data_IF_990409774364
#
_entry.id   IF_990409774364
#
_cell.length_a   1.000
_cell.length_b   1.000
_cell.length_c   1.000
_cell.angle_alpha   90.00
_cell.angle_beta   90.00
_cell.angle_gamma   90.00
#
_symmetry.space_group_name_H-M   'P 1'
#
loop_
_entity.id
_entity.type
_entity.pdbx_description
1 polymer ?
#
# COMPACT_ATOMS: atom_id res chain seq x y z
N UNK A 1 5.72 -4.70 -12.44
CA UNK A 1 4.41 -3.86 -13.28
C UNK A 1 3.27 -3.81 -13.51
N UNK A 2 2.38 -2.84 -13.11
CA UNK A 2 0.69 -2.32 -12.81
C UNK A 2 0.29 -2.02 -14.14
N UNK A 3 -0.68 -2.37 -14.58
CA UNK A 3 -1.86 -1.73 -15.47
C UNK A 3 -3.03 -1.55 -14.85
N UNK A 4 -4.05 -0.30 -14.97
CA UNK A 4 -4.96 -0.34 -14.33
C UNK A 4 -5.88 0.38 -15.64
N UNK A 5 -6.46 -0.12 -15.45
CA UNK A 5 -7.94 0.82 -16.24
C UNK A 5 -8.74 1.24 -15.49
N UNK A 6 -9.10 2.57 -15.36
CA UNK A 6 -10.01 3.68 -14.41
C UNK A 6 -11.59 3.64 -15.23
N UNK A 7 -12.51 3.48 -14.36
CA UNK A 7 -13.98 3.53 -14.83
C UNK A 7 -13.70 5.67 -14.92
N UNK A 8 -14.13 6.27 -15.75
CA UNK A 8 -14.23 7.83 -16.08
C UNK A 8 -14.62 8.02 -14.71
N UNK A 9 -15.59 7.97 -14.07
CA UNK A 9 -16.24 8.47 -12.73
C UNK A 9 -15.16 8.51 -11.70
N UNK A 10 -14.08 8.01 -11.73
CA UNK A 10 -12.88 7.52 -10.77
C UNK A 10 -11.98 8.92 -10.74
N UNK A 11 -12.16 9.85 -11.84
CA UNK A 11 -11.67 10.76 -12.63
C UNK A 11 -12.64 11.89 -12.26
N UNK A 12 -12.83 12.90 -11.84
CA UNK A 12 -13.91 13.82 -12.16
C UNK A 12 -13.56 14.57 -13.35
N UNK A 13 -14.52 14.50 -14.54
CA UNK A 13 -14.06 15.37 -15.82
C UNK A 13 -13.85 14.65 -16.67
N UNK A 14 -13.27 13.10 -16.33
CA UNK A 14 -12.71 12.36 -18.13
C UNK A 14 -14.39 11.51 -18.55
N UNK A 15 -14.26 11.50 -19.80
CA UNK A 15 -15.40 11.08 -20.38
C UNK A 15 -14.96 9.41 -20.70
N UNK A 16 -13.35 9.49 -21.23
CA UNK A 16 -12.48 8.39 -21.78
C UNK A 16 -11.89 7.25 -20.83
N UNK A 17 -12.21 6.40 -20.78
CA UNK A 17 -11.40 5.25 -19.96
C UNK A 17 -9.48 5.22 -19.84
N UNK A 18 -9.19 6.22 -18.52
CA UNK A 18 -7.95 6.14 -18.57
C UNK A 18 -7.07 4.82 -18.28
N UNK A 19 -6.41 4.94 -18.34
CA UNK A 19 -5.06 3.49 -18.69
C UNK A 19 -3.77 4.01 -17.46
N UNK A 20 -3.65 3.63 -16.44
CA UNK A 20 -2.52 3.58 -16.08
C UNK A 20 -1.31 2.28 -15.82
N UNK A 21 -0.18 2.73 -16.07
CA UNK A 21 1.16 2.13 -16.77
C UNK A 21 1.91 2.37 -15.53
N UNK A 22 2.26 1.68 -14.25
CA UNK A 22 3.18 2.19 -13.81
C UNK A 22 4.00 0.58 -12.91
N UNK A 23 5.37 1.52 -12.54
CA UNK A 23 6.12 0.28 -11.98
C UNK A 23 6.04 0.78 -10.35
N UNK A 24 6.51 -0.48 -9.81
CA UNK A 24 6.65 -0.50 -8.21
C UNK A 24 8.03 -1.00 -8.01
N UNK A 25 8.98 -1.01 -7.19
CA UNK A 25 10.16 -1.17 -6.21
C UNK A 25 10.62 -1.11 -5.11
N UNK A 26 10.87 -2.05 -4.39
CA UNK A 26 11.03 -2.66 -3.32
C UNK A 26 12.20 -3.25 -3.68
N UNK A 27 13.44 -2.18 -2.17
CA UNK A 27 15.07 -2.89 -1.74
C UNK A 27 14.60 -3.31 -0.35
N UNK A 28 14.97 -4.70 -0.26
CA UNK A 28 15.23 -5.37 1.47
C UNK A 28 16.65 -4.32 1.56
N UNK A 29 16.41 -3.68 3.02
CA UNK A 29 18.05 -2.89 3.17
C UNK A 29 18.69 -4.13 4.40
N UNK A 30 17.68 -4.64 5.25
CA UNK A 30 18.09 -5.84 6.21
C UNK A 30 17.33 -6.93 5.84
N UNK A 31 17.93 -7.86 6.11
CA UNK A 31 17.16 -9.47 5.94
C UNK A 31 16.45 -9.40 7.86
N UNK A 32 15.99 -10.53 7.89
CA UNK A 32 15.32 -10.29 9.70
C UNK A 32 15.98 -11.19 10.22
N UNK A 33 16.95 -11.60 11.38
CA UNK A 33 17.52 -12.06 11.96
C UNK A 33 17.11 -12.34 13.57
N UNK A 34 17.42 -13.50 14.02
CA UNK A 34 16.88 -13.71 15.87
C UNK A 34 16.35 -12.22 16.39
N UNK A 35 17.05 -10.95 16.82
CA UNK A 35 16.63 -10.01 17.59
C UNK A 35 16.14 -8.98 16.44
N UNK A 36 16.85 -8.34 15.36
CA UNK A 36 16.67 -7.50 14.09
C UNK A 36 15.09 -7.97 13.16
N UNK A 37 14.10 -7.02 13.14
CA UNK A 37 13.20 -7.30 12.07
C UNK A 37 14.11 -7.04 10.22
N UNK A 38 13.65 -7.52 9.67
CA UNK A 38 13.63 -7.39 8.23
C UNK A 38 13.32 -5.76 7.78
N UNK A 39 13.86 -5.17 6.81
CA UNK A 39 13.57 -4.01 6.78
C UNK A 39 13.51 -3.66 5.19
N UNK A 40 12.52 -2.53 4.66
CA UNK A 40 12.53 -2.55 3.05
C UNK A 40 12.02 -0.84 3.08
N UNK A 41 12.48 -0.60 1.92
CA UNK A 41 12.00 0.40 1.20
C UNK A 41 11.15 0.17 -0.16
N UNK A 42 10.16 0.97 -0.25
CA UNK A 42 9.26 0.54 -1.68
C UNK A 42 9.12 2.48 -2.54
N UNK A 43 8.60 1.89 -3.54
CA UNK A 43 8.15 3.33 -4.06
C UNK A 43 6.91 2.73 -4.81
N UNK A 44 5.51 3.14 -5.00
CA UNK A 44 4.69 2.48 -6.04
C UNK A 44 4.27 3.91 -6.95
N UNK A 45 3.73 3.45 -8.29
CA UNK A 45 3.27 4.26 -9.18
C UNK A 45 4.78 5.43 -9.77
N UNK A 46 5.89 4.83 -9.72
CA UNK A 46 7.02 4.74 -10.43
C UNK A 46 6.99 5.05 -11.92
N UNK A 47 7.22 6.15 -12.79
CA UNK A 47 6.67 6.68 -13.79
C UNK A 47 5.03 6.54 -14.22
N UNK A 48 4.37 6.09 -13.46
CA UNK A 48 2.90 6.17 -13.59
C UNK A 48 2.25 7.39 -14.29
N UNK A 49 1.25 7.88 -13.48
CA UNK A 49 0.06 9.43 -13.56
C UNK A 49 0.19 9.39 -12.10
N UNK A 50 0.79 9.19 -11.45
CA UNK A 50 1.01 9.40 -9.64
C UNK A 50 -0.09 9.68 -8.98
N UNK A 51 -1.20 8.77 -9.87
CA UNK A 51 -2.68 8.98 -8.95
C UNK A 51 -2.33 7.74 -8.13
N UNK A 52 -1.69 7.01 -7.92
CA UNK A 52 -1.44 5.91 -6.90
C UNK A 52 0.08 6.04 -6.19
N UNK A 53 0.56 7.44 -6.37
CA UNK A 53 2.11 7.07 -5.85
C UNK A 53 2.74 7.43 -4.52
N UNK A 54 3.17 6.69 -4.11
CA UNK A 54 3.41 6.30 -2.67
C UNK A 54 4.81 5.78 -2.12
N UNK A 55 5.47 6.35 -1.18
CA UNK A 55 6.61 5.79 -0.71
C UNK A 55 6.46 5.30 0.67
N UNK A 56 7.22 3.73 1.29
CA UNK A 56 6.91 3.42 2.14
C UNK A 56 8.48 2.68 2.81
N UNK A 57 8.77 2.65 4.29
CA UNK A 57 9.59 2.31 5.22
C UNK A 57 8.80 0.81 5.59
N UNK A 58 9.52 -0.07 5.66
CA UNK A 58 8.53 -1.15 6.52
C UNK A 58 9.71 -2.44 7.15
N UNK A 59 8.99 -2.51 8.14
CA UNK A 59 9.62 -3.56 9.28
C UNK A 59 9.14 -4.49 9.36
N UNK A 60 9.55 -6.04 9.02
CA UNK A 60 8.73 -6.83 9.42
C UNK A 60 9.20 -7.92 10.15
N UNK A 61 8.81 -8.49 11.37
CA UNK A 61 9.07 -9.61 11.95
C UNK A 61 8.32 -10.70 12.45
N UNK A 62 8.99 -12.12 12.48
CA UNK A 62 8.32 -13.26 12.80
C UNK A 62 8.33 -13.57 14.32
N UNK A 63 7.41 -13.77 15.07
CA UNK A 63 7.65 -14.25 16.63
C UNK A 63 6.59 -15.69 16.66
N UNK A 64 7.34 -16.73 17.08
CA UNK A 64 6.46 -17.67 17.30
C UNK A 64 5.09 -17.71 16.02
N UNK A 65 4.39 -18.20 16.08
CA UNK A 65 3.10 -18.49 14.88
C UNK A 65 2.71 -16.87 14.49
N UNK A 66 2.85 -15.80 14.89
CA UNK A 66 2.59 -14.49 14.36
C UNK A 66 3.87 -14.01 13.53
N UNK A 67 3.20 -12.99 12.64
CA UNK A 67 4.47 -12.42 11.42
C UNK A 67 3.44 -10.75 11.81
N UNK A 68 4.46 -9.61 12.31
CA UNK A 68 3.71 -8.71 12.32
C UNK A 68 4.64 -7.96 11.43
N UNK A 69 4.35 -6.74 10.58
CA UNK A 69 4.59 -5.90 10.33
C UNK A 69 4.10 -4.34 10.45
N UNK A 70 4.93 -3.70 10.71
CA UNK A 70 4.79 -1.89 10.67
C UNK A 70 6.00 -0.95 9.81
N UNK A 71 4.85 -0.34 9.12
CA UNK A 71 5.29 0.45 8.51
C UNK A 71 5.10 1.89 8.13
N UNK A 72 6.09 3.05 7.77
CA UNK A 72 5.31 4.83 7.26
C UNK A 72 5.38 4.91 5.93
N UNK A 73 4.08 5.32 5.60
CA UNK A 73 4.05 5.88 4.57
C UNK A 73 3.94 7.17 3.66
N UNK A 74 4.59 7.61 2.64
CA UNK A 74 4.26 8.79 2.47
C UNK A 74 3.26 9.23 0.96
N UNK A 75 3.44 10.22 0.47
CA UNK A 75 2.30 10.66 -0.51
C UNK A 75 1.29 9.61 -0.40
N UNK A 76 0.23 8.88 -1.01
CA UNK A 76 -1.23 8.05 -0.86
C UNK A 76 -1.06 7.70 0.12
N UNK A 77 0.02 6.48 0.66
CA UNK A 77 -0.19 5.98 2.16
C UNK A 77 0.25 6.82 3.06
N UNK A 78 0.23 8.65 3.08
CA UNK A 78 0.46 9.26 4.24
C UNK A 78 -0.91 10.33 4.65
N UNK A 79 -1.95 9.58 3.86
CA UNK A 79 -3.03 10.56 3.71
C UNK A 79 -4.20 9.89 4.91
N UNK A 80 -4.04 9.11 5.50
CA UNK A 80 -4.44 8.80 6.90
C UNK A 80 -4.06 8.98 7.84
N UNK A 81 -4.41 9.89 9.00
CA UNK A 81 -3.88 10.46 9.97
C UNK A 81 -2.73 10.78 9.97
N UNK A 82 -2.17 11.68 8.87
CA UNK A 82 -0.83 12.09 8.64
C UNK A 82 -0.36 13.12 9.87
N UNK A 83 1.22 13.01 9.92
CA UNK A 83 1.70 13.59 11.06
C UNK A 83 2.66 14.24 9.93
N UNK A 84 3.18 15.71 10.50
CA UNK A 84 4.67 16.14 9.84
C UNK A 84 5.65 15.37 9.71
N UNK A 85 6.38 15.18 8.50
CA UNK A 85 7.47 14.21 7.92
C UNK A 85 8.18 14.57 8.88
N UNK A 86 8.98 13.16 9.87
CA UNK A 86 10.09 13.01 10.12
C UNK A 86 11.46 13.49 9.73
N UNK A 87 11.45 13.23 8.45
CA UNK A 87 12.70 13.36 7.96
C UNK A 87 12.85 15.07 7.48
N UNK A 88 11.83 15.54 7.69
CA UNK A 88 12.37 17.30 7.92
C UNK A 88 13.07 17.60 8.77
N UNK A 89 12.92 17.27 9.87
CA UNK A 89 14.00 17.31 11.21
C UNK A 89 15.24 17.42 10.48
N UNK A 90 15.87 16.60 9.37
CA UNK A 90 16.88 16.25 8.77
C UNK A 90 16.86 17.22 7.26
N UNK A 91 16.00 17.47 6.76
CA UNK A 91 16.26 17.93 5.12
C UNK A 91 14.46 18.50 5.20
N UNK A 92 14.14 20.11 5.28
CA UNK A 92 12.98 20.86 5.52
C UNK A 92 12.48 20.46 4.18
N UNK A 93 13.13 20.46 2.99
CA UNK A 93 12.54 20.35 1.94
C UNK A 93 12.03 18.82 1.66
N UNK A 94 11.65 18.21 2.82
CA UNK A 94 11.08 16.98 2.75
C UNK A 94 9.79 17.38 3.42
N UNK A 95 9.40 18.43 3.90
CA UNK A 95 8.09 18.88 4.72
C UNK A 95 6.93 18.54 3.86
N UNK A 96 7.30 19.17 2.67
CA UNK A 96 6.20 19.40 2.10
C UNK A 96 6.57 18.31 0.77
N UNK A 97 5.04 17.93 0.15
CA UNK A 97 5.10 17.05 -1.59
C UNK A 97 4.60 18.41 -1.95
N UNK A 98 5.19 18.63 -4.01
CA UNK A 98 4.67 18.71 -4.83
C UNK A 98 3.23 18.68 -5.08
N UNK A 99 2.12 19.46 -4.93
CA UNK A 99 0.93 19.50 -5.32
C UNK A 99 0.34 19.15 -7.11
N UNK A 100 -0.06 17.87 -7.30
CA UNK A 100 -0.25 17.82 -8.66
C UNK A 100 -1.59 17.85 -8.78
N UNK A 101 -1.72 18.44 -9.91
CA UNK A 101 -3.71 18.31 -10.79
C UNK A 101 -3.52 17.40 -11.51
N UNK A 102 -4.71 16.42 -11.21
CA UNK A 102 -4.29 14.93 -11.86
C UNK A 102 -4.83 15.43 -13.49
N UNK A 103 -4.49 14.33 -14.45
CA UNK A 103 -4.13 15.02 -16.17
C UNK A 103 -3.20 14.69 -16.39
N UNK A 104 -1.86 14.54 -15.81
CA UNK A 104 -0.12 14.33 -16.49
C UNK A 104 -0.37 12.71 -17.19
N UNK A 105 -0.29 13.27 -18.39
CA UNK A 105 0.34 11.72 -19.07
C UNK A 105 1.62 10.78 -18.47
N UNK A 106 1.51 9.62 -17.85
CA UNK A 106 2.77 9.01 -17.14
C UNK A 106 4.10 9.28 -18.42
N UNK A 107 5.02 8.57 -17.64
CA UNK A 107 6.16 8.63 -18.31
C UNK A 107 7.24 9.40 -17.94
N UNK A 108 6.66 10.27 -16.94
CA UNK A 108 8.13 11.23 -16.10
C UNK A 108 8.45 10.33 -14.60
N UNK A 109 9.95 10.87 -14.57
CA UNK A 109 10.43 10.34 -13.17
C UNK A 109 9.88 11.75 -12.30
N UNK A 110 9.55 11.56 -11.31
CA UNK A 110 8.86 12.04 -9.50
C UNK A 110 9.58 12.18 -8.87
N UNK A 111 11.48 12.29 -9.15
CA UNK A 111 12.61 12.13 -8.19
C UNK A 111 12.36 13.39 -7.21
N UNK A 112 11.24 14.78 -7.23
CA UNK A 112 11.05 15.69 -6.45
C UNK A 112 9.55 15.16 -5.33
N UNK A 113 8.89 13.94 -5.77
CA UNK A 113 8.24 13.84 -4.44
C UNK A 113 8.49 12.76 -3.56
N UNK A 114 9.66 12.01 -3.74
CA UNK A 114 10.01 10.73 -2.96
C UNK A 114 10.12 11.03 -1.65
N UNK A 115 9.36 10.69 -0.96
CA UNK A 115 9.32 10.36 0.85
C UNK A 115 9.24 12.16 1.46
N UNK A 116 8.22 12.54 0.57
CA UNK A 116 8.09 14.29 0.86
C UNK A 116 6.49 14.48 1.32
N UNK A 117 6.13 15.36 1.75
CA UNK A 117 5.09 15.58 2.89
C UNK A 117 4.42 14.58 3.99
N UNK A 118 3.36 14.75 4.37
CA UNK A 118 2.72 14.42 5.79
C UNK A 118 2.79 12.72 5.39
N UNK A 119 3.44 11.96 7.01
CA UNK A 119 3.64 10.88 7.00
C UNK A 119 2.29 10.41 7.62
N UNK A 120 2.14 8.69 7.48
CA UNK A 120 1.19 7.63 8.23
C UNK A 120 1.52 6.23 8.55
N UNK A 121 0.98 6.13 9.62
CA UNK A 121 1.47 4.96 10.14
C UNK A 121 0.77 3.77 9.20
N UNK A 122 1.24 2.60 9.12
CA UNK A 122 -0.07 1.15 8.67
C UNK A 122 1.09 0.26 9.16
N UNK A 123 0.53 -1.02 9.64
CA UNK A 123 0.77 -2.11 9.99
C UNK A 123 -0.60 -3.59 9.92
N UNK A 124 0.26 -4.43 10.32
CA UNK A 124 -0.69 -5.49 10.64
C UNK A 124 -0.13 -6.57 11.44
N UNK A 125 -0.47 -8.13 11.81
CA UNK A 125 -0.38 -9.19 11.77
C UNK A 125 -0.77 -10.16 11.09
N UNK A 126 -0.42 -11.39 10.66
CA UNK A 126 -0.89 -12.45 10.34
C UNK A 126 -0.31 -13.84 11.48
N UNK A 127 -1.61 -14.28 11.48
CA UNK A 127 -1.67 -15.38 12.70
C UNK A 127 -1.33 -16.66 11.79
N UNK A 128 -0.73 -17.80 11.82
CA UNK A 128 -0.72 -19.09 11.54
C UNK A 128 -1.12 -19.52 12.43
N UNK A 129 -2.42 -20.57 12.13
CA UNK A 129 -2.86 -21.60 13.27
C UNK A 129 -2.18 -22.70 13.06
N UNK A 130 -1.67 -23.18 14.69
CA UNK A 130 -0.49 -24.44 14.59
C UNK A 130 -1.60 -25.45 14.00
N UNK A 131 -1.29 -26.53 13.67
CA UNK A 131 -1.44 -27.68 12.58
C UNK A 131 -2.49 -27.54 11.78
N UNK A 132 -2.68 -26.55 11.43
CA UNK A 132 -3.82 -26.29 10.18
C UNK A 132 -2.81 -25.42 9.25
N UNK A 133 -3.19 -25.76 7.43
CA UNK A 133 -3.08 -24.70 6.81
C UNK A 133 -3.68 -23.35 6.77
N UNK A 134 -4.28 -22.96 7.77
CA UNK A 134 -5.24 -21.55 7.65
C UNK A 134 -4.03 -20.84 8.22
N UNK A 135 -4.14 -19.14 8.22
CA UNK A 135 -3.36 -18.05 8.74
C UNK A 135 -4.88 -16.99 8.54
N UNK A 136 -4.95 -16.13 9.86
CA UNK A 136 -5.55 -15.19 9.87
C UNK A 136 -4.63 -13.80 9.57
N UNK A 137 -5.26 -12.83 9.03
CA UNK A 137 -4.71 -11.55 8.77
C UNK A 137 -5.46 -10.60 9.00
N UNK A 138 -4.60 -9.45 10.13
CA UNK A 138 -5.62 -7.98 10.55
C UNK A 138 -4.85 -6.82 9.37
N UNK A 139 -4.75 -6.13 8.93
CA UNK A 139 -4.52 -5.08 8.98
C UNK A 139 -4.69 -3.53 9.09
N UNK A 140 -4.33 -2.60 9.48
CA UNK A 140 -4.25 -1.09 9.08
C UNK A 140 -3.58 -0.51 7.96
N UNK A 141 -4.75 0.08 7.49
CA UNK A 141 -4.10 0.88 6.25
C UNK A 141 -4.02 2.56 6.07
N UNK A 142 -3.37 3.21 5.87
CA UNK A 142 -2.86 4.85 5.49
C UNK A 142 -3.41 5.32 4.52
N UNK A 143 -4.17 4.46 3.62
CA UNK A 143 -4.64 5.25 2.61
C UNK A 143 -6.31 5.74 2.87
N UNK A 144 -6.28 7.05 2.62
CA UNK A 144 -7.72 7.09 2.79
C UNK A 144 -8.70 7.54 2.00
N UNK A 145 -7.83 6.84 0.57
CA UNK A 145 -9.01 7.04 -0.65
C UNK A 145 -9.44 8.08 -1.38
N UNK A 146 -8.94 9.46 -0.93
CA UNK A 146 -9.90 10.38 -1.17
C UNK A 146 -10.16 10.61 -2.40
N UNK A 147 -9.94 10.04 -3.47
CA UNK A 147 -10.05 10.48 -4.53
C UNK A 147 -11.35 9.35 -5.30
N UNK A 148 -11.15 8.69 -4.31
CA UNK A 148 -12.70 7.38 -4.87
C UNK A 148 -13.56 7.70 -3.66
N UNK A 149 -13.38 8.08 -2.86
CA UNK A 149 -14.83 8.90 -1.81
C UNK A 149 -15.10 10.09 -2.53
N UNK A 150 -14.33 10.98 -2.78
CA UNK A 150 -14.46 12.29 -4.02
C UNK A 150 -15.42 12.43 -5.53
N UNK A 151 -14.41 11.19 -5.21
CA UNK A 151 -15.44 10.13 -7.32
C UNK A 151 -17.11 9.90 -6.92
N UNK A 152 -17.82 9.43 -5.46
CA UNK A 152 -18.51 8.55 -4.77
C UNK A 152 -18.24 6.96 -5.31
N UNK A 153 -17.34 6.50 -5.89
CA UNK A 153 -17.41 5.61 -5.98
C UNK A 153 -16.73 4.48 -4.56
N UNK A 154 -16.75 4.91 -3.37
CA UNK A 154 -15.86 4.13 -2.24
C UNK A 154 -16.72 5.37 -1.50
N UNK A 155 -17.38 5.35 -0.29
CA UNK A 155 -18.25 5.46 0.86
C UNK A 155 -17.33 5.15 2.21
N UNK A 156 -16.88 5.94 3.25
CA UNK A 156 -16.19 6.06 4.00
C UNK A 156 -15.12 5.03 4.28
N UNK A 157 -14.22 4.85 4.07
CA UNK A 157 -13.83 3.76 3.82
C UNK A 157 -13.04 3.34 5.68
N UNK A 158 -13.34 2.15 5.17
CA UNK A 158 -12.61 1.78 6.96
C UNK A 158 -10.64 1.60 6.68
N UNK A 159 -10.13 1.73 7.96
CA UNK A 159 -8.68 1.68 7.84
C UNK A 159 -8.26 0.10 8.40
N UNK A 160 -9.54 -0.61 8.77
CA UNK A 160 -8.91 -2.09 9.45
C UNK A 160 -9.47 -3.26 7.87
N UNK A 161 -8.69 -3.85 7.44
CA UNK A 161 -8.70 -4.98 6.63
C UNK A 161 -8.35 -6.63 7.41
N UNK A 162 -9.19 -7.35 7.26
CA UNK A 162 -9.30 -8.60 7.70
C UNK A 162 -9.07 -10.01 6.85
N UNK A 163 -8.80 -11.00 6.91
CA UNK A 163 -8.14 -12.05 5.82
C UNK A 163 -7.85 -13.04 6.33
N UNK A 164 -8.73 -13.72 5.77
CA UNK A 164 -8.40 -15.69 6.05
C UNK A 164 -7.59 -16.35 5.11
N UNK A 165 -6.23 -17.17 4.80
CA UNK A 165 -5.53 -17.06 3.96
C UNK A 165 -5.22 -19.04 4.28
N UNK A 166 -5.80 -19.76 3.33
CA UNK A 166 -5.97 -21.19 3.45
C UNK A 166 -4.38 -21.71 1.99
N UNK A 167 -4.13 -22.48 2.86
CA UNK A 167 -2.58 -23.71 1.61
C UNK A 167 -3.11 -24.80 1.86
N UNK A 168 -4.05 -25.31 0.70
CA UNK A 168 -4.04 -26.87 0.38
C UNK A 168 -3.09 -27.14 -0.03
N UNK A 169 -2.31 -26.59 -0.28
CA UNK A 169 -0.97 -27.15 -0.98
C UNK A 169 0.19 -26.37 -0.84
N UNK A 170 1.77 -27.50 -0.44
CA UNK A 170 2.46 -25.76 -0.88
C UNK A 170 2.42 -24.90 -1.76
N UNK A 171 2.18 -25.70 -3.26
CA UNK A 171 2.24 -24.26 -4.45
C UNK A 171 1.07 -23.72 -4.53
N UNK A 172 0.28 -23.78 -3.82
CA UNK A 172 -1.28 -23.14 -3.70
C UNK A 172 -1.91 -22.10 -2.69
N UNK A 173 -2.05 -21.35 -2.65
CA UNK A 173 -2.72 -20.55 -1.86
C UNK A 173 -3.89 -19.61 -2.40
N UNK A 174 -5.01 -19.56 -0.97
CA UNK A 174 -6.31 -19.30 -1.66
C UNK A 174 -6.53 -17.94 -0.34
N UNK A 175 -7.02 -16.66 -0.48
CA UNK A 175 -7.24 -15.96 0.30
C UNK A 175 -8.00 -15.35 -0.37
N UNK A 176 -9.29 -14.93 1.09
CA UNK A 176 -10.59 -14.50 0.88
C UNK A 176 -10.12 -13.12 2.13
N UNK A 177 -10.86 -12.05 1.94
CA UNK A 177 -10.35 -10.75 2.45
C UNK A 177 -11.76 -10.49 2.60
N UNK A 178 -11.68 -8.97 4.05
CA UNK A 178 -12.70 -8.16 3.70
C UNK A 178 -12.43 -7.07 4.05
N UNK A 179 -11.89 -5.80 3.30
CA UNK A 179 -11.31 -4.93 2.43
C UNK A 179 -12.36 -3.60 2.81
N UNK A 180 -11.58 -2.66 3.50
CA UNK A 180 -12.22 -1.06 3.46
C UNK A 180 -13.68 -1.09 4.12
N UNK A 181 -14.11 -2.34 4.97
CA UNK A 181 -15.33 -2.17 5.52
C UNK A 181 -16.34 -2.78 3.95
N UNK A 182 -16.53 -2.90 2.80
CA UNK A 182 -17.05 -2.88 2.24
C UNK A 182 -17.03 -3.84 0.92
N UNK A 183 -15.90 -4.10 0.47
CA UNK A 183 -15.28 -5.06 -0.65
C UNK A 183 -15.08 -6.36 0.34
N UNK A 184 -15.77 -7.45 -0.58
CA UNK A 184 -15.04 -8.68 -0.62
C UNK A 184 -13.89 -9.58 -1.57
N UNK A 185 -12.55 -9.38 -1.09
CA UNK A 185 -11.62 -9.88 -2.30
C UNK A 185 -11.65 -11.00 -2.21
N UNK A 186 -11.16 -12.19 -3.36
CA UNK A 186 -11.05 -13.30 -3.21
C UNK A 186 -9.61 -13.49 -4.00
N UNK A 187 -8.66 -14.35 -4.18
CA UNK A 187 -7.25 -14.13 -4.53
C UNK A 187 -6.77 -16.09 -4.41
N UNK A 188 -6.37 -16.70 -5.68
CA UNK A 188 -5.47 -17.44 -5.49
C UNK A 188 -4.16 -17.38 -6.42
N UNK A 189 -3.40 -17.72 -5.48
CA UNK A 189 -2.15 -17.99 -6.17
C UNK A 189 -1.64 -19.47 -6.17
N UNK A 190 -0.34 -19.39 -7.31
CA UNK A 190 -0.22 -20.76 -7.96
C UNK A 190 1.04 -20.32 -7.68
N UNK A 191 2.14 -20.98 -7.19
CA UNK A 191 4.08 -21.38 -7.61
C UNK A 191 3.95 -22.57 -7.83
N UNK A 192 4.77 -22.70 -9.42
CA UNK A 192 5.26 -23.43 -9.93
C UNK A 192 6.90 -23.86 -9.96
#
# INVERSE_FOLDING_TARGET
FRYAIFNPKDLAGSTDFNRDRSYGVKVQLFAESRFLPQVALGSRDILGTGVWEGEYAVASKAWRDFEFTFGMGWGRLGSRSGFSNPLGIILDELDSRPTRTGGELGGKSRDDSFFRGDAALFGGFKYRVPNASIALIAEYESDQYDREVRAGTLDFPSALNVGLAWQPTPSVSIRASWLRGDTLGFTVSSQI
#
